data_IF_955296220842
#
_entry.id   IF_955296220842
#
_cell.length_a   1.000
_cell.length_b   1.000
_cell.length_c   1.000
_cell.angle_alpha   90.00
_cell.angle_beta   90.00
_cell.angle_gamma   90.00
#
_symmetry.space_group_name_H-M   'P 1'
#
loop_
_entity.id
_entity.type
_entity.pdbx_description
1 polymer ?
#
# COMPACT_ATOMS: atom_id res chain seq x y z
N UNK A 1 29.53 19.07 10.64
CA UNK A 1 28.78 17.86 11.34
C UNK A 1 29.77 16.58 10.89
N UNK A 2 30.69 16.00 12.26
CA UNK A 2 32.22 15.50 12.61
C UNK A 2 31.29 13.68 12.22
N UNK A 3 30.53 13.20 11.55
CA UNK A 3 30.22 12.23 11.56
C UNK A 3 30.16 11.61 9.87
N UNK A 4 31.23 10.49 9.17
CA UNK A 4 30.95 10.23 8.29
C UNK A 4 29.88 9.40 7.47
N UNK A 5 29.66 8.43 8.60
CA UNK A 5 28.50 8.21 8.29
C UNK A 5 27.08 8.53 8.28
N UNK A 6 27.11 9.43 8.78
CA UNK A 6 25.85 10.63 8.43
C UNK A 6 25.76 11.16 6.83
N UNK A 7 26.79 11.38 6.89
CA UNK A 7 27.36 12.49 5.87
C UNK A 7 26.49 11.08 4.29
N UNK A 8 25.96 9.91 4.11
CA UNK A 8 25.52 9.15 3.95
C UNK A 8 24.12 9.44 3.74
N UNK A 9 23.65 9.87 4.45
CA UNK A 9 22.01 9.82 4.95
C UNK A 9 21.51 8.51 5.34
N UNK A 10 20.51 8.72 5.45
CA UNK A 10 19.44 7.30 6.25
C UNK A 10 19.27 6.23 5.30
N UNK A 11 20.18 5.30 4.68
CA UNK A 11 19.97 4.22 3.84
C UNK A 11 18.21 3.80 3.87
N UNK A 12 17.40 3.89 2.76
CA UNK A 12 16.00 3.59 2.86
C UNK A 12 15.63 2.16 3.42
N UNK A 13 16.90 1.36 2.92
CA UNK A 13 16.67 -0.14 3.16
C UNK A 13 16.74 -0.69 4.72
N UNK A 14 17.71 -0.07 5.48
CA UNK A 14 17.53 -0.03 6.80
C UNK A 14 16.74 0.43 7.46
N UNK A 15 15.69 1.28 6.93
CA UNK A 15 14.55 1.96 7.60
C UNK A 15 13.63 1.29 7.17
N UNK A 16 13.13 0.40 5.92
CA UNK A 16 11.79 -0.59 5.87
C UNK A 16 12.58 -1.74 6.51
N UNK A 17 13.46 -2.06 6.77
CA UNK A 17 13.76 -3.26 7.35
C UNK A 17 13.48 -2.79 8.53
N UNK A 18 13.74 -2.05 9.47
CA UNK A 18 13.79 -1.78 10.68
C UNK A 18 11.78 -1.80 10.74
N UNK A 19 11.25 -0.89 10.56
CA UNK A 19 10.11 -0.33 10.59
C UNK A 19 8.83 -1.35 9.93
N UNK A 20 9.29 -2.69 9.00
CA UNK A 20 8.37 -3.54 8.52
C UNK A 20 9.24 -4.95 9.33
N UNK A 21 10.21 -5.20 9.58
CA UNK A 21 10.92 -6.49 10.28
C UNK A 21 10.92 -6.78 11.51
N UNK A 22 11.79 -4.95 11.85
CA UNK A 22 12.08 -5.73 13.37
C UNK A 22 11.03 -5.01 14.41
N UNK A 23 10.18 -4.27 13.90
CA UNK A 23 8.94 -3.50 14.27
C UNK A 23 8.12 -4.82 14.87
N UNK A 24 8.01 -5.77 14.24
CA UNK A 24 6.92 -6.59 13.61
C UNK A 24 7.37 -7.72 15.06
N UNK A 25 8.74 -7.89 14.37
CA UNK A 25 9.39 -9.01 16.13
C UNK A 25 9.13 -8.32 17.15
N UNK A 26 8.95 -7.05 17.33
CA UNK A 26 8.87 -6.80 18.76
C UNK A 26 7.44 -6.98 19.05
N UNK A 27 6.68 -6.51 18.23
CA UNK A 27 5.27 -7.14 18.40
C UNK A 27 4.62 -7.87 18.49
N UNK A 28 5.03 -8.75 18.13
CA UNK A 28 4.89 -10.55 18.71
C UNK A 28 5.12 -11.12 19.71
N UNK A 29 6.53 -10.81 20.29
CA UNK A 29 7.21 -10.52 21.12
C UNK A 29 6.26 -9.84 22.38
N UNK A 30 5.66 -9.13 22.53
CA UNK A 30 4.77 -8.39 23.53
C UNK A 30 3.20 -8.41 23.26
N UNK A 31 3.01 -9.23 22.04
CA UNK A 31 1.84 -9.80 22.48
C UNK A 31 2.20 -11.43 23.24
N UNK A 32 0.84 -11.66 24.31
CA UNK A 32 1.10 -12.98 24.89
C UNK A 32 0.97 -14.20 23.58
N UNK A 33 1.70 -15.01 23.82
CA UNK A 33 1.85 -16.11 22.44
C UNK A 33 0.18 -17.01 22.60
N UNK A 34 -0.42 -16.57 21.22
CA UNK A 34 -1.87 -17.20 20.69
C UNK A 34 -0.87 -18.36 20.00
N UNK A 35 -1.95 -19.80 20.37
CA UNK A 35 -1.66 -20.71 19.62
C UNK A 35 -2.37 -20.81 18.39
N UNK A 36 -1.66 -20.76 17.57
CA UNK A 36 -1.68 -20.55 16.16
C UNK A 36 -2.93 -22.28 16.31
N UNK A 37 -4.59 -22.20 16.28
CA UNK A 37 -5.20 -23.18 16.22
C UNK A 37 -5.23 -23.20 14.28
N UNK A 38 -4.05 -24.49 14.11
CA UNK A 38 -4.24 -24.65 12.61
C UNK A 38 -5.22 -26.03 12.50
N UNK A 39 -6.52 -25.35 12.01
CA UNK A 39 -7.65 -26.29 11.91
C UNK A 39 -6.98 -27.04 10.53
N UNK A 40 -7.45 -28.08 10.35
CA UNK A 40 -6.91 -29.25 9.23
C UNK A 40 -7.24 -28.40 7.94
N UNK A 41 -6.78 -28.65 7.08
CA UNK A 41 -7.20 -28.04 5.90
C UNK A 41 -7.94 -28.92 4.71
N UNK A 42 -8.79 -28.52 4.62
CA UNK A 42 -9.53 -29.46 3.94
C UNK A 42 -9.38 -29.52 2.29
N UNK A 43 -8.59 -28.69 1.86
CA UNK A 43 -8.20 -28.60 0.73
C UNK A 43 -7.27 -27.39 -0.42
N UNK A 44 -6.11 -27.79 -0.71
CA UNK A 44 -5.01 -26.37 -0.98
C UNK A 44 -5.35 -26.14 -2.45
N UNK A 45 -6.22 -27.12 -3.14
CA UNK A 45 -6.82 -26.44 -4.98
C UNK A 45 -7.66 -25.90 -4.72
N UNK A 46 -7.67 -25.06 -5.56
CA UNK A 46 -9.40 -23.80 -5.49
C UNK A 46 -10.08 -24.89 -6.52
N UNK A 47 -11.34 -24.92 -6.07
CA UNK A 47 -12.47 -25.66 -6.93
C UNK A 47 -12.66 -24.72 -7.89
N UNK A 48 -12.08 -24.96 -9.66
CA UNK A 48 -12.66 -24.19 -10.33
C UNK A 48 -14.01 -23.76 -10.97
N UNK A 49 -14.87 -24.57 -10.32
CA UNK A 49 -16.38 -24.35 -10.11
C UNK A 49 -16.68 -23.12 -9.59
N UNK A 50 -16.33 -22.73 -8.07
CA UNK A 50 -16.48 -21.73 -7.37
C UNK A 50 -15.74 -20.18 -7.97
N UNK A 51 -15.03 -20.38 -9.20
CA UNK A 51 -14.55 -19.25 -9.89
C UNK A 51 -15.45 -18.70 -11.09
N UNK A 52 -16.30 -19.89 -11.41
CA UNK A 52 -17.51 -19.49 -12.41
C UNK A 52 -18.34 -19.25 -11.92
N UNK A 53 -18.35 -19.11 -10.64
CA UNK A 53 -20.07 -19.60 -10.16
C UNK A 53 -19.83 -17.75 -9.44
N UNK A 54 -18.54 -17.38 -9.28
CA UNK A 54 -18.54 -15.88 -8.76
C UNK A 54 -17.96 -14.95 -9.73
N UNK A 55 -17.75 -15.08 -11.02
CA UNK A 55 -17.15 -14.56 -11.79
C UNK A 55 -17.91 -12.87 -12.39
N UNK A 56 -19.01 -12.66 -11.65
CA UNK A 56 -19.12 -11.37 -11.81
C UNK A 56 -18.70 -10.62 -10.27
N UNK A 57 -18.23 -11.20 -8.86
CA UNK A 57 -17.83 -10.55 -8.21
C UNK A 57 -16.29 -10.52 -8.23
N UNK A 58 -15.66 -11.32 -8.90
CA UNK A 58 -14.27 -11.17 -9.42
C UNK A 58 -14.11 -10.02 -10.69
N UNK A 59 -15.11 -9.79 -11.40
CA UNK A 59 -15.00 -8.67 -12.54
C UNK A 59 -15.10 -7.18 -11.44
N UNK A 60 -16.12 -7.41 -10.84
CA UNK A 60 -16.11 -6.00 -10.13
C UNK A 60 -15.39 -5.73 -8.91
N UNK A 61 -14.99 -6.70 -7.95
CA UNK A 61 -13.71 -6.40 -7.29
C UNK A 61 -12.09 -5.95 -8.13
N UNK A 62 -12.34 -6.36 -9.50
CA UNK A 62 -10.99 -6.29 -9.83
C UNK A 62 -11.01 -4.65 -10.32
N UNK A 63 -12.27 -4.47 -10.54
CA UNK A 63 -12.34 -2.91 -10.86
C UNK A 63 -12.33 -2.18 -9.91
N UNK A 64 -13.31 -2.47 -8.95
CA UNK A 64 -12.72 -1.64 -7.87
C UNK A 64 -11.00 -1.62 -7.14
N UNK A 65 -10.59 -2.72 -7.10
CA UNK A 65 -9.38 -2.82 -7.05
C UNK A 65 -8.36 -2.02 -7.60
N UNK A 66 -8.68 -1.81 -8.60
CA UNK A 66 -7.84 -1.41 -9.94
C UNK A 66 -8.07 0.51 -9.17
N UNK A 67 -9.75 0.77 -9.18
CA UNK A 67 -10.02 2.17 -8.98
C UNK A 67 -9.39 2.59 -7.33
N UNK A 68 -9.21 2.04 -6.71
CA UNK A 68 -8.92 2.11 -5.53
C UNK A 68 -7.18 2.31 -5.78
N UNK A 69 -6.39 1.51 -6.48
CA UNK A 69 -4.61 1.15 -6.29
C UNK A 69 -4.43 3.06 -6.95
N UNK A 70 -5.16 3.14 -8.09
CA UNK A 70 -4.91 4.67 -8.73
C UNK A 70 -5.10 5.54 -7.76
N UNK A 71 -5.59 5.46 -6.68
CA UNK A 71 -5.58 6.93 -5.77
C UNK A 71 -4.55 6.72 -4.28
N UNK A 72 -3.80 7.82 -4.49
CA UNK A 72 -2.40 7.71 -3.89
C UNK A 72 -2.75 7.80 -2.58
N UNK A 73 -2.05 6.69 -1.66
CA UNK A 73 -2.24 6.57 -0.03
C UNK A 73 -3.59 6.51 0.68
N UNK A 74 -4.43 5.19 -0.22
CA UNK A 74 -5.31 4.50 0.24
C UNK A 74 -4.92 3.10 0.57
N UNK A 75 -3.80 2.75 -0.43
CA UNK A 75 -3.18 1.32 -0.14
C UNK A 75 -3.88 0.22 -0.80
N UNK A 76 -3.59 -1.29 -0.33
CA UNK A 76 -4.44 -2.11 -0.57
C UNK A 76 -5.23 -2.71 -0.15
N UNK A 77 -5.02 -2.08 1.35
CA UNK A 77 -5.98 -3.35 2.32
C UNK A 77 -7.58 -2.23 2.11
N UNK A 78 -7.75 -0.92 1.91
CA UNK A 78 -9.11 -0.54 1.18
C UNK A 78 -9.74 -1.23 0.20
N UNK A 79 -8.64 -1.43 -0.82
CA UNK A 79 -9.22 -2.11 -2.15
C UNK A 79 -9.63 -3.67 -1.37
N UNK A 80 -9.71 -4.29 -0.50
CA UNK A 80 -10.18 -5.39 0.04
C UNK A 80 -11.25 -4.96 1.03
N UNK A 81 -11.36 -4.44 1.86
CA UNK A 81 -12.56 -3.76 2.55
C UNK A 81 -13.72 -3.71 1.65
N UNK A 82 -13.08 -2.10 0.60
CA UNK A 82 -14.24 -2.01 -0.03
C UNK A 82 -14.72 -2.78 -1.45
N UNK A 83 -14.07 -3.55 -2.15
CA UNK A 83 -14.45 -5.05 -2.74
C UNK A 83 -15.53 -6.04 -1.71
N UNK A 84 -14.80 -6.12 -0.43
CA UNK A 84 -15.54 -7.11 0.74
C UNK A 84 -16.70 -6.36 0.53
N UNK A 85 -17.13 -5.33 1.04
CA UNK A 85 -18.20 -4.16 1.56
C UNK A 85 -19.30 -4.47 0.14
N UNK A 86 -18.64 -4.31 -1.08
CA UNK A 86 -19.44 -4.05 -2.44
C UNK A 86 -19.93 -5.71 -2.36
N UNK A 87 -19.40 -6.96 -2.21
CA UNK A 87 -19.89 -8.12 -2.36
C UNK A 87 -20.83 -8.63 -1.57
N UNK A 88 -20.66 -8.36 -0.32
CA UNK A 88 -21.51 -8.80 0.77
C UNK A 88 -22.77 -7.73 0.52
N UNK A 89 -22.88 -6.60 -0.08
CA UNK A 89 -24.25 -5.51 -0.29
C UNK A 89 -24.92 -6.43 -1.30
N UNK A 90 -24.41 -7.07 -2.49
CA UNK A 90 -25.04 -7.70 -4.29
C UNK A 90 -25.14 -9.08 -3.39
N UNK A 91 -24.15 -10.02 -2.47
CA UNK A 91 -24.80 -11.17 -2.47
C UNK A 91 -26.19 -11.39 -2.14
N UNK A 92 -26.47 -12.87 -2.95
CA UNK A 92 -27.49 -13.69 -2.35
C UNK A 92 -27.42 -14.54 -0.87
N UNK A 93 -25.78 -14.57 -0.83
CA UNK A 93 -25.49 -15.82 0.26
C UNK A 93 -24.73 -14.66 1.58
N UNK A 94 -25.61 -13.32 1.86
CA UNK A 94 -25.32 -12.51 2.72
C UNK A 94 -24.60 -12.81 4.31
N UNK A 95 -25.53 -14.17 4.98
CA UNK A 95 -25.09 -14.64 5.94
C UNK A 95 -23.92 -15.40 6.61
N UNK A 96 -23.27 -15.57 5.28
CA UNK A 96 -22.07 -16.34 5.41
C UNK A 96 -20.25 -15.61 5.39
N UNK A 97 -20.91 -14.33 5.53
CA UNK A 97 -19.97 -13.06 5.41
C UNK A 97 -19.77 -12.80 6.69
N UNK A 98 -18.02 -13.15 7.16
CA UNK A 98 -17.87 -12.81 8.16
C UNK A 98 -17.50 -14.46 9.23
N UNK A 99 -18.56 -15.33 8.12
CA UNK A 99 -18.31 -16.92 9.10
C UNK A 99 -17.73 -17.81 7.72
N UNK A 100 -16.92 -17.42 7.01
CA UNK A 100 -16.03 -18.41 6.23
C UNK A 100 -17.02 -17.88 4.58
N UNK A 101 -17.31 -17.00 4.05
CA UNK A 101 -17.73 -16.84 3.00
C UNK A 101 -16.40 -17.12 1.90
N UNK A 102 -16.72 -18.10 0.94
CA UNK A 102 -16.30 -17.89 -0.10
C UNK A 102 -16.13 -16.91 -1.14
N UNK A 103 -17.39 -16.18 -1.31
CA UNK A 103 -17.46 -14.90 -2.69
C UNK A 103 -16.97 -14.38 -1.42
N UNK A 104 -17.17 -14.25 -0.15
CA UNK A 104 -16.45 -12.92 0.46
C UNK A 104 -14.45 -12.61 0.58
N UNK A 105 -14.44 -13.89 0.58
CA UNK A 105 -12.85 -14.24 0.03
C UNK A 105 -11.81 -13.85 -0.93
N UNK A 106 -12.79 -13.93 -2.23
CA UNK A 106 -12.83 -13.63 -2.98
C UNK A 106 -12.87 -12.50 -3.70
N UNK A 107 -14.01 -11.70 -3.14
CA UNK A 107 -14.03 -10.27 -3.32
C UNK A 107 -12.70 -9.35 -2.71
N UNK A 108 -12.14 -9.50 -1.76
CA UNK A 108 -11.24 -9.37 -0.88
C UNK A 108 -9.73 -9.33 -1.48
N UNK A 109 -9.68 -11.04 -1.84
CA UNK A 109 -8.48 -10.96 -2.39
C UNK A 109 -8.20 -10.56 -3.88
N UNK A 110 -9.48 -10.43 -4.38
CA UNK A 110 -9.37 -10.22 -6.04
C UNK A 110 -8.99 -8.28 -6.13
N UNK A 111 -9.60 -7.77 -4.98
CA UNK A 111 -9.73 -6.17 -5.03
C UNK A 111 -7.99 -5.91 -4.41
N UNK A 112 -7.55 -6.76 -3.60
CA UNK A 112 -6.31 -6.86 -3.20
C UNK A 112 -5.14 -6.52 -3.83
N UNK A 113 -5.24 -7.63 -4.96
CA UNK A 113 -4.48 -8.00 -6.09
C UNK A 113 -4.51 -6.79 -7.29
N UNK A 114 -6.19 -6.60 -7.42
CA UNK A 114 -5.96 -5.94 -8.61
C UNK A 114 -5.96 -4.75 -7.99
N UNK A 115 -5.51 -3.76 -6.89
CA UNK A 115 -5.30 -2.55 -6.63
C UNK A 115 -3.78 -2.38 -6.86
N UNK A 116 -3.02 -3.89 -6.51
CA UNK A 116 -1.26 -3.47 -6.60
C UNK A 116 -0.73 -2.83 -8.47
N UNK A 117 -1.32 -3.22 -9.61
CA UNK A 117 -1.38 -2.87 -10.76
C UNK A 117 -1.56 -1.47 -10.76
N UNK A 118 -2.92 -1.03 -10.61
CA UNK A 118 -3.40 -0.02 -10.21
C UNK A 118 -2.56 1.16 -9.52
N UNK A 119 -2.14 0.53 -8.27
CA UNK A 119 -0.94 1.56 -7.47
C UNK A 119 0.54 1.99 -8.18
N UNK A 120 1.06 0.78 -9.59
CA UNK A 120 1.78 1.45 -10.20
C UNK A 120 1.99 2.47 -10.97
N UNK A 121 0.52 2.68 -11.36
CA UNK A 121 0.36 3.54 -12.73
C UNK A 121 0.46 4.83 -11.55
N UNK A 122 0.21 5.48 -11.02
CA UNK A 122 0.71 6.61 -10.34
C UNK A 122 2.08 6.94 -10.17
N UNK A 123 2.79 5.93 -9.43
CA UNK A 123 4.22 5.66 -9.02
C UNK A 123 4.62 6.12 -10.37
N UNK A 124 5.01 5.54 -11.62
CA UNK A 124 5.55 5.34 -12.46
C UNK A 124 4.92 7.23 -13.45
N UNK A 125 3.89 7.05 -13.65
CA UNK A 125 3.56 8.24 -14.43
C UNK A 125 3.54 9.83 -14.07
N UNK A 126 3.63 9.64 -12.68
CA UNK A 126 3.54 11.36 -11.77
C UNK A 126 5.15 11.06 -10.79
N UNK A 127 5.27 9.77 -10.25
CA UNK A 127 6.30 9.72 -9.40
C UNK A 127 5.68 9.62 -8.28
N UNK A 128 4.24 9.74 -7.99
CA UNK A 128 3.51 9.31 -6.47
C UNK A 128 3.20 7.94 -6.31
N UNK A 129 3.48 7.57 -5.39
CA UNK A 129 3.47 6.40 -5.07
C UNK A 129 1.82 5.87 -4.32
N UNK A 130 1.06 5.15 -4.81
CA UNK A 130 0.03 4.25 -4.62
C UNK A 130 -0.15 3.83 -2.98
N UNK A 131 0.87 3.41 -2.56
CA UNK A 131 1.01 2.51 -1.73
C UNK A 131 2.30 2.44 -0.66
N UNK A 132 2.50 2.02 0.68
CA UNK A 132 3.79 1.43 0.62
C UNK A 132 4.99 0.37 0.30
N UNK A 133 3.96 -0.56 -0.61
CA UNK A 133 4.97 -1.01 -1.40
C UNK A 133 5.16 -0.27 -2.93
N UNK A 134 4.04 0.17 -3.40
CA UNK A 134 4.81 1.07 -4.46
C UNK A 134 5.75 1.74 -4.12
N UNK A 135 6.00 2.45 -3.27
CA UNK A 135 6.87 3.15 -2.27
C UNK A 135 8.24 2.63 -2.92
N UNK A 136 8.49 1.39 -2.26
CA UNK A 136 9.63 1.02 -2.41
C UNK A 136 10.07 0.33 -3.35
N UNK A 137 9.03 -0.26 -4.43
CA UNK A 137 9.46 -0.33 -6.07
C UNK A 137 10.07 0.80 -6.16
N UNK A 138 9.75 1.81 -6.00
CA UNK A 138 9.85 3.26 -7.01
C UNK A 138 11.31 3.42 -6.55
N UNK A 139 11.57 3.65 -5.22
CA UNK A 139 12.88 3.33 -4.34
C UNK A 139 13.83 2.32 -5.31
N UNK A 140 13.58 1.43 -5.51
CA UNK A 140 14.56 0.09 -6.09
C UNK A 140 14.53 0.81 -7.24
N UNK A 141 13.46 1.00 -8.06
CA UNK A 141 13.80 1.71 -9.78
C UNK A 141 14.86 3.05 -9.37
N UNK A 142 14.60 4.00 -8.54
CA UNK A 142 15.82 5.15 -8.23
C UNK A 142 17.47 4.84 -7.91
N UNK A 143 17.21 3.67 -7.18
CA UNK A 143 18.88 3.03 -6.88
C UNK A 143 19.25 2.32 -8.29
N UNK A 144 18.15 1.20 -9.34
CA UNK A 144 18.70 1.05 -10.25
C UNK A 144 19.25 2.18 -11.33
N UNK A 145 18.80 3.51 -11.25
CA UNK A 145 18.86 4.39 -12.10
C UNK A 145 17.73 5.00 -13.27
N UNK A 146 16.33 3.98 -12.98
CA UNK A 146 15.20 4.48 -13.46
C UNK A 146 14.64 5.49 -12.46
N UNK A 147 14.60 6.28 -13.13
CA UNK A 147 13.67 7.53 -12.01
C UNK A 147 12.16 7.89 -12.91
N UNK A 148 10.73 7.11 -11.70
CA UNK A 148 9.57 7.46 -11.91
C UNK A 148 8.92 9.05 -12.57
N UNK A 149 8.42 8.72 -13.28
CA UNK A 149 7.21 10.71 -13.81
C UNK A 149 7.37 10.42 -14.48
N UNK A 150 6.85 11.32 -15.26
CA UNK A 150 6.29 12.07 -16.90
C UNK A 150 7.55 11.51 -17.72
N UNK A 151 8.62 12.21 -17.03
CA UNK A 151 10.03 11.83 -17.91
C UNK A 151 10.67 10.80 -18.03
N UNK A 152 9.42 9.67 -17.48
CA UNK A 152 10.02 7.93 -17.77
C UNK A 152 9.82 7.59 -19.26
N UNK A 153 8.37 8.39 -19.41
CA UNK A 153 7.72 7.39 -21.01
C UNK A 153 8.27 8.17 -21.73
N UNK A 154 9.28 9.42 -21.74
CA UNK A 154 9.73 10.25 -23.06
C UNK A 154 11.49 9.53 -23.21
N UNK A 155 11.72 9.00 -21.94
CA UNK A 155 13.57 8.95 -21.88
C UNK A 155 13.74 7.48 -21.92
N UNK A 156 12.70 6.66 -21.31
CA UNK A 156 12.39 5.38 -21.57
C UNK A 156 10.78 4.56 -21.88
N UNK A 157 10.42 4.91 -23.52
CA UNK A 157 8.84 4.36 -22.88
C UNK A 157 9.19 3.24 -23.17
N UNK A 158 9.97 2.11 -23.13
CA UNK A 158 9.87 0.79 -23.53
C UNK A 158 9.92 0.09 -22.10
N UNK A 159 10.21 1.12 -21.10
CA UNK A 159 10.29 0.14 -19.65
C UNK A 159 8.40 0.05 -19.07
N UNK A 160 7.77 0.73 -19.53
CA UNK A 160 6.30 0.78 -19.19
C UNK A 160 5.87 -0.08 -19.67
N UNK A 161 6.09 -0.52 -21.07
CA UNK A 161 5.39 -2.09 -21.59
C UNK A 161 6.00 -3.15 -20.96
N UNK A 162 7.59 -2.91 -20.46
CA UNK A 162 8.19 -4.14 -19.89
C UNK A 162 7.66 -4.10 -18.40
N UNK A 163 7.16 -2.82 -18.02
CA UNK A 163 6.79 -3.38 -15.90
C UNK A 163 5.44 -3.97 -16.26
N UNK A 164 4.79 -3.35 -17.24
CA UNK A 164 3.33 -3.77 -17.72
C UNK A 164 3.36 -5.42 -17.94
N UNK A 165 4.08 -6.02 -18.79
CA UNK A 165 4.23 -7.43 -18.80
C UNK A 165 5.08 -8.47 -17.31
N UNK A 166 5.89 -7.76 -17.01
CA UNK A 166 6.87 -7.97 -15.55
C UNK A 166 5.29 -7.79 -14.52
N UNK A 167 4.60 -7.41 -14.43
CA UNK A 167 3.33 -7.31 -13.54
C UNK A 167 2.43 -8.83 -14.06
N UNK A 168 2.44 -8.68 -15.25
CA UNK A 168 1.27 -10.04 -15.72
C UNK A 168 1.91 -11.37 -15.23
N UNK A 169 3.50 -11.35 -15.93
CA UNK A 169 3.90 -12.22 -15.52
C UNK A 169 4.26 -12.90 -14.18
N UNK A 170 3.98 -11.52 -13.27
CA UNK A 170 4.41 -11.86 -11.76
C UNK A 170 3.41 -12.41 -11.04
N UNK A 171 1.92 -12.04 -12.04
CA UNK A 171 0.69 -11.98 -11.32
C UNK A 171 0.26 -13.80 -11.93
N UNK A 172 0.69 -14.55 -13.17
CA UNK A 172 0.83 -15.52 -13.03
C UNK A 172 2.04 -16.57 -12.47
N UNK A 173 3.09 -15.93 -12.29
CA UNK A 173 3.98 -16.28 -10.73
C UNK A 173 3.62 -16.63 -9.59
N UNK A 174 2.86 -15.61 -9.51
CA UNK A 174 2.41 -15.62 -8.00
C UNK A 174 1.19 -16.70 -7.72
N UNK A 175 0.28 -17.06 -9.00
CA UNK A 175 -0.92 -18.12 -8.91
C UNK A 175 0.29 -19.35 -9.05
N UNK A 176 1.27 -19.63 -9.33
CA UNK A 176 2.46 -21.02 -9.46
C UNK A 176 2.70 -20.99 -8.34
N UNK A 177 3.52 -20.09 -7.58
CA UNK A 177 4.31 -20.36 -6.06
C UNK A 177 2.73 -20.11 -5.51
N UNK A 178 1.48 -19.60 -5.14
CA UNK A 178 1.11 -19.50 -4.02
C UNK A 178 0.22 -21.33 -4.29
N UNK A 179 -0.34 -22.09 -5.19
CA UNK A 179 0.32 -23.28 -5.17
C UNK A 179 0.99 -24.11 -4.98
N UNK A 180 2.20 -24.19 -4.84
CA UNK A 180 3.14 -24.97 -4.69
C UNK A 180 3.75 -24.23 -2.95
N UNK A 181 3.47 -22.65 -2.94
CA UNK A 181 4.47 -22.76 -1.78
C UNK A 181 3.80 -22.91 -0.45
N UNK A 182 2.16 -22.97 -0.82
CA UNK A 182 1.11 -22.89 0.66
C UNK A 182 1.25 -24.12 1.38
N UNK A 183 1.87 -25.72 1.00
CA UNK A 183 2.24 -26.59 1.78
C UNK A 183 3.38 -26.55 2.72
N UNK A 184 4.20 -25.78 2.16
CA UNK A 184 5.99 -25.18 3.19
C UNK A 184 5.48 -24.11 3.89
N UNK A 185 4.60 -23.04 3.48
CA UNK A 185 4.21 -21.98 3.95
C UNK A 185 3.37 -22.31 5.38
N UNK A 186 2.22 -22.90 5.31
CA UNK A 186 2.07 -23.72 5.76
C UNK A 186 2.65 -24.48 7.33
N UNK A 187 3.70 -25.14 6.87
CA UNK A 187 4.60 -25.82 8.00
C UNK A 187 5.51 -24.38 8.72
N UNK A 188 5.62 -23.45 7.85
CA UNK A 188 6.44 -22.27 8.82
C UNK A 188 5.83 -21.96 9.82
N UNK A 189 4.49 -21.87 9.48
CA UNK A 189 3.06 -21.28 10.60
C UNK A 189 3.53 -22.22 11.82
N UNK A 190 3.45 -23.53 11.69
CA UNK A 190 3.86 -24.16 12.56
C UNK A 190 4.81 -24.01 13.59
N UNK A 191 5.97 -23.33 12.84
CA UNK A 191 7.31 -23.00 13.88
C UNK A 191 6.83 -21.95 15.05
N UNK A 192 7.21 -22.34 16.15
CA UNK A 192 6.82 -21.65 17.69
C UNK A 192 7.62 -20.25 17.35
N UNK A 193 6.97 -19.44 17.23
CA UNK A 193 7.23 -17.87 17.63
C UNK A 193 8.69 -17.55 17.98
N UNK A 194 9.24 -18.49 19.30
CA UNK A 194 10.22 -18.60 20.17
C UNK A 194 11.61 -19.08 19.29
N UNK A 195 11.06 -19.31 18.00
CA UNK A 195 12.40 -20.04 17.05
C UNK A 195 12.45 -18.70 16.20
N UNK A 196 11.13 -18.38 15.36
CA UNK A 196 11.26 -18.16 14.27
C UNK A 196 11.60 -16.81 14.38
N UNK A 197 11.22 -16.09 15.11
CA UNK A 197 11.76 -14.71 15.44
C UNK A 197 12.96 -14.39 15.79
N UNK A 198 13.75 -15.30 16.55
CA UNK A 198 15.73 -14.76 15.96
C UNK A 198 15.62 -15.23 15.00
N UNK A 199 14.94 -15.74 14.51
CA UNK A 199 15.63 -16.36 12.78
C UNK A 199 15.64 -14.95 11.73
N UNK A 200 14.32 -13.94 12.09
CA UNK A 200 13.96 -13.24 11.56
C UNK A 200 15.06 -12.00 11.86
N UNK A 201 15.02 -11.88 13.34
CA UNK A 201 15.88 -10.75 13.47
C UNK A 201 17.70 -10.67 13.24
N UNK A 202 17.88 -12.61 12.63
CA UNK A 202 19.41 -12.32 12.13
C UNK A 202 19.21 -11.83 10.79
N UNK A 203 18.48 -12.51 10.17
CA UNK A 203 18.20 -11.62 8.62
C UNK A 203 17.96 -10.63 8.64
N UNK A 204 17.30 -9.84 9.28
CA UNK A 204 17.34 -8.45 9.55
C UNK A 204 18.22 -8.07 9.33
N UNK A 205 19.28 -8.35 10.45
CA UNK A 205 20.58 -7.76 10.86
C UNK A 205 21.36 -7.94 9.48
N UNK A 206 21.40 -9.03 8.72
CA UNK A 206 22.15 -9.28 8.11
C UNK A 206 21.67 -8.58 6.93
N UNK A 207 20.44 -8.40 6.24
CA UNK A 207 19.94 -7.58 5.13
C UNK A 207 20.25 -6.15 5.22
N UNK A 208 20.00 -5.54 6.94
CA UNK A 208 20.21 -4.13 6.91
C UNK A 208 22.06 -3.79 6.64
N UNK A 209 22.81 -5.39 6.59
CA UNK A 209 24.30 -4.60 6.60
C UNK A 209 24.86 -4.75 5.42
N UNK A 210 24.26 -6.31 4.68
CA UNK A 210 24.40 -6.10 3.44
C UNK A 210 25.03 -5.21 2.10
N UNK A 211 24.14 -4.29 2.20
CA UNK A 211 24.04 -3.29 1.23
C UNK A 211 25.22 -2.22 1.05
N UNK A 212 25.37 -1.91 2.45
CA UNK A 212 26.50 -0.86 2.50
C UNK A 212 27.65 -1.34 3.66
N UNK A 213 27.64 -2.43 3.82
CA UNK A 213 28.45 -3.16 4.86
C UNK A 213 28.86 -2.34 5.93
N UNK A 214 27.80 -1.39 6.64
CA UNK A 214 27.96 -0.65 7.38
C UNK A 214 27.43 -0.86 9.13
N UNK A 215 27.92 -0.78 10.17
CA UNK A 215 27.19 -1.39 11.03
C UNK A 215 26.43 0.07 11.64
N UNK A 216 26.57 1.28 10.84
CA UNK A 216 25.33 2.39 11.03
C UNK A 216 24.24 2.33 10.52
N UNK A 217 23.96 1.31 9.84
CA UNK A 217 22.90 1.29 8.92
C UNK A 217 21.96 0.13 9.97
N UNK A 218 22.53 -1.14 10.93
CA UNK A 218 22.00 -1.87 11.88
C UNK A 218 21.41 -1.47 12.64
N UNK A 219 22.44 0.26 13.21
CA UNK A 219 21.53 0.69 14.59
C UNK A 219 20.52 1.48 13.83
N UNK A 220 20.53 2.22 12.51
CA UNK A 220 19.40 2.81 12.14
C UNK A 220 18.11 2.15 12.01
N UNK A 221 18.25 0.41 11.75
CA UNK A 221 16.90 -0.52 11.64
C UNK A 221 16.86 -0.66 13.09
N UNK A 222 17.81 -0.83 13.89
CA UNK A 222 17.58 -0.62 15.28
C UNK A 222 15.90 0.17 16.18
N UNK A 223 16.94 1.33 15.48
CA UNK A 223 16.05 2.70 15.96
C UNK A 223 14.91 2.77 15.61
N UNK A 224 14.64 2.69 14.01
CA UNK A 224 13.57 2.86 13.42
C UNK A 224 12.41 1.67 13.69
N UNK A 225 13.11 0.59 14.02
CA UNK A 225 12.10 -0.54 14.34
C UNK A 225 11.84 -0.13 15.87
N UNK A 226 12.23 -0.27 16.83
CA UNK A 226 11.68 0.60 18.09
C UNK A 226 11.20 1.58 17.80
N UNK A 227 11.26 2.50 17.35
CA UNK A 227 10.12 3.92 17.00
C UNK A 227 9.03 3.22 16.07
N UNK A 228 9.01 2.38 15.56
CA UNK A 228 7.69 2.30 14.37
C UNK A 228 6.80 1.05 15.64
N UNK A 229 7.48 0.18 16.28
CA UNK A 229 6.92 -0.53 17.50
C UNK A 229 5.90 0.66 18.51
N UNK A 230 6.54 1.34 18.92
CA UNK A 230 6.09 2.36 19.92
C UNK A 230 4.88 3.11 18.85
N UNK A 231 5.04 3.71 17.54
CA UNK A 231 3.88 4.54 17.16
C UNK A 231 2.96 3.28 16.63
N UNK A 232 3.33 1.62 16.37
CA UNK A 232 2.07 0.81 16.58
C UNK A 232 1.66 0.53 17.70
N UNK A 233 1.57 0.40 19.00
CA UNK A 233 0.87 0.43 19.66
C UNK A 233 0.25 1.59 20.35
N UNK A 234 0.76 2.99 19.83
CA UNK A 234 -0.26 4.08 19.77
C UNK A 234 -0.94 4.28 18.52
N UNK A 235 -1.33 2.81 17.60
CA UNK A 235 -2.49 2.81 16.94
C UNK A 235 -2.08 3.84 15.66
N UNK A 236 -0.47 3.99 15.32
CA UNK A 236 -0.42 4.88 14.18
C UNK A 236 -0.02 3.88 13.11
N UNK A 237 -0.52 4.22 11.79
CA UNK A 237 -0.34 3.45 10.81
C UNK A 237 1.32 3.26 10.32
N UNK A 238 2.08 2.43 10.38
CA UNK A 238 3.69 2.44 9.75
C UNK A 238 3.29 2.64 7.95
N UNK A 239 2.80 2.22 7.39
CA UNK A 239 2.66 3.17 5.68
C UNK A 239 2.72 4.37 5.34
N UNK A 240 2.10 5.28 6.06
CA UNK A 240 2.28 6.09 5.79
C UNK A 240 3.70 6.73 5.92
N UNK A 241 4.09 6.70 7.11
CA UNK A 241 5.46 7.33 7.41
C UNK A 241 6.22 6.78 6.79
N UNK A 242 6.52 5.49 6.36
CA UNK A 242 7.71 5.10 5.09
C UNK A 242 7.13 5.82 3.94
N UNK A 243 5.96 5.90 3.74
CA UNK A 243 5.63 7.00 2.34
C UNK A 243 6.23 8.36 2.56
N UNK A 244 6.24 9.34 3.45
CA UNK A 244 6.73 10.23 3.75
C UNK A 244 8.56 10.19 3.86
N UNK A 245 8.79 9.35 4.33
CA UNK A 245 10.36 9.11 3.81
C UNK A 245 10.50 9.00 2.59
N UNK A 246 10.17 8.03 1.57
CA UNK A 246 10.35 8.17 0.18
C UNK A 246 10.01 9.31 -0.55
N UNK A 247 9.41 10.29 0.27
CA UNK A 247 8.51 11.39 -0.54
C UNK A 247 9.28 12.49 -0.20
N UNK A 248 10.04 12.83 1.00
CA UNK A 248 10.61 13.89 1.69
C UNK A 248 12.02 14.05 0.57
N UNK A 249 12.37 13.27 0.05
CA UNK A 249 13.79 13.83 -0.70
C UNK A 249 13.30 14.14 -2.30
N UNK A 250 12.12 13.34 -2.71
CA UNK A 250 11.51 14.00 -4.22
C UNK A 250 10.62 14.94 -4.06
N UNK A 251 10.27 15.83 -2.81
CA UNK A 251 9.75 16.56 -2.74
C UNK A 251 10.51 18.00 -2.40
N UNK A 252 11.40 17.66 -1.52
CA UNK A 252 12.35 18.30 -1.14
C UNK A 252 12.91 18.68 -2.75
N UNK A 253 13.64 18.01 -3.48
CA UNK A 253 14.25 18.11 -4.41
C UNK A 253 13.23 18.75 -5.63
N UNK A 254 12.11 18.31 -5.67
CA UNK A 254 10.93 18.84 -7.24
C UNK A 254 10.36 20.20 -6.50
N UNK A 255 10.34 20.76 -5.05
CA UNK A 255 10.65 21.81 -4.62
C UNK A 255 11.53 22.74 -5.04
N UNK A 256 12.71 22.32 -4.54
CA UNK A 256 13.66 23.37 -4.62
C UNK A 256 13.79 23.78 -6.45
N UNK A 257 13.81 22.49 -7.41
CA UNK A 257 13.65 22.88 -8.34
C UNK A 257 12.31 23.49 -8.85
N UNK A 258 11.58 23.71 -8.45
CA UNK A 258 9.98 24.74 -9.02
C UNK A 258 10.10 26.11 -8.20
N UNK A 259 11.10 26.16 -7.26
CA UNK A 259 11.24 27.41 -6.63
C UNK A 259 12.32 27.78 -7.52
N UNK A 260 13.44 27.13 -7.50
CA UNK A 260 14.42 28.00 -8.56
C UNK A 260 14.02 28.02 -10.13
N UNK A 261 12.84 27.64 -10.45
CA UNK A 261 12.45 28.02 -11.50
C UNK A 261 11.49 29.46 -12.02
N UNK A 262 10.92 29.49 -10.46
CA UNK A 262 10.05 30.65 -10.29
C UNK A 262 10.84 31.82 -9.48
N UNK A 263 12.35 31.69 -9.50
CA UNK A 263 13.01 32.91 -8.89
C UNK A 263 12.42 33.00 -7.18
N UNK A 264 12.12 31.96 -6.69
CA UNK A 264 11.40 31.73 -5.25
C UNK A 264 10.05 32.29 -5.49
N UNK A 265 9.03 32.64 -6.15
CA UNK A 265 7.96 33.03 -6.53
C UNK A 265 6.81 31.84 -6.06
N UNK A 266 5.88 31.54 -5.15
CA UNK A 266 4.93 30.56 -4.60
C UNK A 266 3.69 30.76 -6.08
N UNK A 267 3.43 31.77 -6.53
CA UNK A 267 2.40 31.86 -7.51
C UNK A 267 2.19 30.74 -8.37
N UNK A 268 3.06 30.14 -8.97
CA UNK A 268 2.61 29.55 -9.75
C UNK A 268 2.05 27.92 -9.70
N UNK A 269 2.37 27.80 -7.85
CA UNK A 269 1.54 26.74 -7.48
C UNK A 269 0.19 27.17 -7.32
N UNK A 270 -0.63 28.10 -7.53
CA UNK A 270 -1.57 28.60 -7.51
C UNK A 270 -2.42 28.60 -9.35
N UNK A 271 -1.68 28.98 -9.67
CA UNK A 271 -1.60 29.72 -11.04
C UNK A 271 -2.35 28.53 -12.18
N UNK A 272 -1.22 27.09 -12.25
CA UNK A 272 -1.28 26.34 -13.30
C UNK A 272 -1.87 25.03 -12.72
N UNK A 273 -3.50 25.00 -13.57
CA UNK A 273 -4.79 24.16 -13.70
C UNK A 273 -4.22 22.79 -12.97
N UNK A 274 -3.29 22.02 -13.40
CA UNK A 274 -3.19 21.17 -12.49
C UNK A 274 -2.69 21.24 -11.10
N UNK A 275 -1.99 22.08 -10.54
CA UNK A 275 -1.74 22.07 -9.32
C UNK A 275 -3.12 22.85 -8.23
N UNK A 276 -3.68 23.44 -9.03
CA UNK A 276 -5.00 24.50 -8.76
C UNK A 276 -5.72 23.08 -8.55
N UNK A 277 -5.89 22.24 -9.55
CA UNK A 277 -7.16 21.19 -9.18
C UNK A 277 -6.56 20.32 -7.73
N UNK A 278 -5.48 19.50 -7.73
CA UNK A 278 -4.62 19.09 -7.00
C UNK A 278 -4.80 19.57 -5.32
N UNK A 279 -4.54 20.79 -5.40
CA UNK A 279 -4.77 21.61 -4.24
C UNK A 279 -6.29 21.99 -3.90
N UNK A 280 -7.36 22.27 -4.63
CA UNK A 280 -8.42 21.97 -4.57
C UNK A 280 -9.06 20.71 -3.81
N UNK A 281 -8.59 19.45 -4.36
CA UNK A 281 -9.02 18.32 -3.97
C UNK A 281 -8.39 18.12 -2.42
N UNK A 282 -7.08 18.32 -2.31
CA UNK A 282 -6.60 18.27 -1.27
C UNK A 282 -7.04 18.94 0.59
N UNK A 283 -7.30 20.21 -0.18
CA UNK A 283 -8.51 21.31 0.67
C UNK A 283 -9.50 20.50 0.89
N UNK A 284 -10.56 20.15 -0.29
CA UNK A 284 -11.76 19.35 -0.06
C UNK A 284 -12.16 18.50 0.81
N UNK A 285 -10.56 17.20 0.74
CA UNK A 285 -10.65 16.13 1.10
C UNK A 285 -10.45 16.41 2.51
N UNK A 286 -9.82 17.17 3.54
CA UNK A 286 -9.00 17.94 4.53
C UNK A 286 -10.08 18.22 5.09
N UNK A 287 -11.48 18.83 4.21
CA UNK A 287 -12.64 20.01 5.05
C UNK A 287 -13.58 18.84 5.12
N UNK A 288 -13.35 17.63 4.22
CA UNK A 288 -14.28 16.48 4.54
C UNK A 288 -14.66 15.92 5.64
N UNK A 289 -12.97 15.75 6.09
CA UNK A 289 -12.82 14.89 7.77
C UNK A 289 -13.32 15.75 8.51
N UNK A 290 -13.34 17.25 8.54
CA UNK A 290 -14.14 18.20 9.38
C UNK A 290 -15.67 17.55 9.50
N UNK A 291 -15.83 17.29 10.58
CA UNK A 291 -17.23 16.81 10.99
C UNK A 291 -18.05 17.92 10.94
N UNK A 292 -18.64 19.11 10.70
CA UNK A 292 -19.55 20.31 10.54
C UNK A 292 -19.78 20.60 9.13
N UNK A 293 -18.28 20.54 8.03
CA UNK A 293 -18.43 20.33 6.56
C UNK A 293 -19.17 19.09 6.46
N UNK A 294 -18.87 18.04 6.43
CA UNK A 294 -19.62 16.71 5.90
C UNK A 294 -20.82 16.95 6.59
N UNK A 295 -21.33 16.84 7.39
CA UNK A 295 -22.80 17.44 8.17
C UNK A 295 -23.70 18.33 7.25
N UNK A 296 -22.85 19.70 6.80
CA UNK A 296 -23.57 20.28 6.12
C UNK A 296 -23.59 19.61 4.13
N UNK A 297 -22.88 19.37 3.67
CA UNK A 297 -22.52 18.49 2.57
C UNK A 297 -23.53 17.58 2.79
N UNK A 298 -23.41 16.30 3.55
CA UNK A 298 -24.96 15.07 3.41
C UNK A 298 -25.85 16.12 3.34
N UNK A 299 -26.15 16.75 4.17
CA UNK A 299 -27.69 17.66 4.13
C UNK A 299 -27.66 18.65 2.65
N UNK A 300 -26.88 19.13 2.40
CA UNK A 300 -27.16 19.41 1.08
C UNK A 300 -27.12 18.37 -0.20
N UNK A 301 -26.58 17.46 -0.35
CA UNK A 301 -26.66 16.47 -0.98
C UNK A 301 -28.05 15.70 -0.81
N UNK A 302 -28.47 15.36 0.39
CA UNK A 302 -30.02 15.11 0.50
C UNK A 302 -30.95 16.10 -0.07
N UNK A 303 -30.75 17.35 0.01
CA UNK A 303 -32.03 18.28 -0.41
C UNK A 303 -31.53 18.46 -2.14
N UNK A 304 -30.60 18.41 -2.52
CA UNK A 304 -30.58 18.20 -3.99
C UNK A 304 -31.51 16.90 -4.92
N UNK A 305 -30.84 15.64 -3.99
CA UNK A 305 -31.41 14.31 -4.27
C UNK A 305 -33.04 14.53 -3.87
N UNK A 306 -33.65 15.05 -2.87
CA UNK A 306 -35.24 15.44 -2.62
C UNK A 306 -35.30 16.45 -4.36
N UNK A 307 -34.72 17.11 -4.35
CA UNK A 307 -35.17 17.80 -5.74
C UNK A 307 -35.33 17.12 -6.94
N UNK A 308 -34.29 16.39 -7.05
CA UNK A 308 -34.37 15.54 -8.45
C UNK A 308 -35.25 14.18 -8.22
N UNK A 309 -35.44 14.11 -7.21
CA UNK A 309 -36.48 12.67 -7.44
C UNK A 309 -38.09 13.01 -6.71
N UNK A 310 -38.81 14.26 -6.72
CA UNK A 310 -39.78 14.99 -7.06
C UNK A 310 -40.68 14.10 -5.82
N UNK A 311 -39.78 13.58 -4.70
CA UNK A 311 -40.37 12.88 -3.24
C UNK A 311 -40.17 14.34 -2.28
N UNK A 312 -41.43 15.09 -2.34
CA UNK A 312 -41.69 16.89 -1.85
C UNK A 312 -42.65 17.22 -1.70
N UNK A 313 -43.55 16.55 -2.57
CA UNK A 313 -45.18 17.10 -2.24
C UNK A 313 -45.86 15.96 -2.36
N UNK A 314 -46.47 15.83 -0.65
CA UNK A 314 -47.32 15.36 -0.25
C UNK A 314 -48.10 16.13 1.13
#
# INVERSE_FOLDING_TARGET
>A
FGNGDLSGGLSLIPVLIGAFGFAEILTVLAEPTRKAIVNSVDSVIPRFRDVVKYWRTILRSGVIGVYIGILPGVGEDMAAWSSYAAAKRASKEKDQFGKGSIEGLMAAETGDNAAIPGGIIPALALGIPGSAPSAVLMAAMIIHGVQPGPMLMINQPQFIYDVVAMTLLATLGMLFFGLFLVKPLLAIIRIPSSILMPLIMVLCTIGAFAIASRLFDVYVMLFIGACAFVLRKLNYPIPPFILGIVLGDILDKSLRRGLTLSNGDLTPFFTRPICALLAVVTVFTMLMYVPVFNRGFKSGQARLWARVTGKGRA
#
